data_IF_523875410603
#
_entry.id   IF_523875410603
#
_cell.length_a   1.000
_cell.length_b   1.000
_cell.length_c   1.000
_cell.angle_alpha   90.00
_cell.angle_beta   90.00
_cell.angle_gamma   90.00
#
_symmetry.space_group_name_H-M   'P 1'
#
loop_
_entity.id
_entity.type
_entity.pdbx_description
1 polymer ?
#
# COMPACT_ATOMS: atom_id res chain seq x y z
N UNK A 1 14.82 6.10 1.87
CA UNK A 1 15.92 5.33 2.19
C UNK A 1 15.41 3.60 3.19
N UNK A 2 14.10 3.60 3.63
CA UNK A 2 13.62 2.49 3.83
C UNK A 2 13.77 1.61 2.77
N UNK A 3 12.91 1.81 1.92
CA UNK A 3 12.51 1.64 0.60
C UNK A 3 13.27 0.97 -0.25
N UNK A 4 14.63 1.16 -0.13
CA UNK A 4 15.54 0.84 -0.87
C UNK A 4 16.53 -0.16 0.06
N UNK A 5 16.31 -0.17 1.28
CA UNK A 5 17.08 -1.18 1.84
C UNK A 5 16.04 -2.37 2.16
N UNK A 6 14.56 -2.13 1.99
CA UNK A 6 14.00 -3.33 1.15
C UNK A 6 14.22 -3.89 0.17
N UNK A 7 14.04 -3.36 -0.74
CA UNK A 7 14.75 -3.84 -2.44
C UNK A 7 15.90 -4.67 -2.45
N UNK A 8 16.91 -4.35 -1.51
CA UNK A 8 18.39 -4.84 -1.22
C UNK A 8 18.12 -5.84 -0.95
N UNK A 9 17.09 -6.46 0.10
CA UNK A 9 16.79 -7.93 0.88
C UNK A 9 15.70 -8.07 0.19
N UNK A 10 15.01 -7.91 -0.66
CA UNK A 10 14.48 -8.88 -1.62
C UNK A 10 15.23 -9.67 -2.83
N UNK A 11 16.30 -8.48 -2.80
CA UNK A 11 17.78 -9.21 -3.93
C UNK A 11 18.21 -10.55 -3.49
N UNK A 12 18.34 -10.00 -2.26
CA UNK A 12 19.27 -10.90 -1.08
C UNK A 12 18.49 -12.25 -1.18
N UNK A 13 17.02 -12.43 -0.74
CA UNK A 13 16.76 -13.59 -0.26
C UNK A 13 16.42 -14.36 -1.64
N UNK A 14 16.21 -13.69 -2.89
CA UNK A 14 15.47 -13.74 -4.61
C UNK A 14 16.85 -14.56 -4.88
N UNK A 15 17.80 -13.75 -4.93
CA UNK A 15 19.10 -14.47 -5.58
C UNK A 15 20.01 -15.67 -4.26
N UNK A 16 19.71 -15.63 -3.57
CA UNK A 16 20.40 -17.05 -2.55
C UNK A 16 18.99 -17.62 -2.70
N UNK A 17 18.01 -18.38 -3.28
CA UNK A 17 17.08 -18.75 -3.35
C UNK A 17 16.41 -19.33 -2.14
N UNK A 18 16.42 -18.40 -0.90
CA UNK A 18 15.44 -18.78 -0.13
C UNK A 18 13.96 -18.03 0.29
N UNK A 19 14.04 -17.62 -1.17
CA UNK A 19 12.08 -16.97 -0.92
C UNK A 19 11.18 -18.07 -0.65
N UNK A 20 11.17 -19.44 -0.91
CA UNK A 20 10.54 -20.33 -0.48
C UNK A 20 10.90 -21.03 0.70
N UNK A 21 12.21 -20.59 1.51
CA UNK A 21 12.08 -21.23 2.68
C UNK A 21 12.26 -20.74 3.97
N UNK A 22 12.32 -20.71 5.38
CA UNK A 22 12.27 -20.56 6.30
C UNK A 22 13.31 -19.86 6.77
N UNK A 23 15.09 -19.89 5.82
CA UNK A 23 16.26 -18.65 6.23
C UNK A 23 15.86 -17.27 5.72
N UNK A 24 14.79 -17.16 5.17
CA UNK A 24 13.85 -15.67 5.12
C UNK A 24 13.80 -15.11 6.83
N UNK A 25 13.00 -15.87 7.28
CA UNK A 25 12.46 -15.38 8.14
C UNK A 25 13.90 -15.23 9.37
N UNK A 26 14.92 -16.05 9.57
CA UNK A 26 16.25 -15.91 10.04
C UNK A 26 17.22 -14.87 9.81
N UNK A 27 16.97 -14.19 8.34
CA UNK A 27 17.55 -13.51 7.71
C UNK A 27 17.11 -12.04 8.28
N UNK A 28 15.61 -12.18 8.79
CA UNK A 28 14.76 -10.70 9.00
C UNK A 28 14.98 -10.54 10.30
N UNK A 29 15.56 -11.86 11.33
CA UNK A 29 15.93 -11.77 12.60
C UNK A 29 17.04 -11.36 13.15
N UNK A 30 18.14 -11.93 12.20
CA UNK A 30 19.48 -11.23 12.22
C UNK A 30 19.38 -9.61 12.14
N UNK A 31 18.64 -9.16 10.90
CA UNK A 31 18.78 -7.88 10.87
C UNK A 31 18.02 -7.16 11.96
N UNK A 32 16.69 -7.81 12.14
CA UNK A 32 16.22 -6.99 13.06
C UNK A 32 17.22 -6.73 14.26
N UNK A 33 17.93 -7.57 14.78
CA UNK A 33 18.72 -7.58 16.21
C UNK A 33 19.68 -6.56 15.97
N UNK A 34 20.54 -6.41 14.22
CA UNK A 34 21.49 -5.22 14.25
C UNK A 34 20.62 -4.27 14.04
N UNK A 35 19.62 -3.85 13.93
CA UNK A 35 18.97 -3.16 13.91
C UNK A 35 18.54 -2.30 15.25
N UNK A 36 18.22 -3.36 16.47
CA UNK A 36 17.97 -3.02 17.56
C UNK A 36 19.16 -2.10 18.38
N UNK A 37 20.52 -2.96 18.02
CA UNK A 37 21.87 -2.57 18.80
C UNK A 37 22.24 -1.31 18.15
N UNK A 38 21.92 -1.02 16.62
CA UNK A 38 22.62 0.19 15.88
C UNK A 38 21.33 1.43 16.66
N UNK A 39 19.65 1.28 17.25
CA UNK A 39 18.99 2.08 17.94
C UNK A 39 19.65 2.73 19.17
N UNK A 40 20.54 1.94 19.77
CA UNK A 40 21.78 2.47 21.34
C UNK A 40 22.40 3.65 20.78
N UNK A 41 22.75 3.26 19.30
CA UNK A 41 23.62 4.25 19.04
C UNK A 41 23.13 5.35 18.28
N UNK A 42 21.64 6.25 18.50
CA UNK A 42 20.85 7.34 17.81
C UNK A 42 21.01 8.03 18.88
N UNK A 43 21.26 9.15 18.46
CA UNK A 43 21.08 10.41 19.18
C UNK A 43 19.98 10.71 19.82
N UNK A 44 20.29 11.17 21.04
CA UNK A 44 18.96 10.79 22.28
C UNK A 44 17.97 12.43 21.49
N UNK A 45 16.63 12.54 21.43
CA UNK A 45 15.70 13.02 20.51
C UNK A 45 15.01 13.64 21.93
N UNK A 46 14.77 14.84 22.40
CA UNK A 46 14.22 15.59 23.31
C UNK A 46 12.37 15.20 23.21
N UNK A 47 11.94 15.08 24.13
CA UNK A 47 10.31 14.29 24.55
C UNK A 47 10.20 15.88 24.71
N UNK A 48 9.39 16.74 24.07
CA UNK A 48 8.39 17.23 24.67
C UNK A 48 6.76 16.61 24.94
N UNK A 49 7.29 16.69 26.67
CA UNK A 49 6.31 16.19 27.26
C UNK A 49 4.81 17.16 27.13
N UNK A 50 3.89 16.67 26.40
CA UNK A 50 2.61 17.06 26.22
C UNK A 50 1.86 16.85 27.74
N UNK A 51 1.68 17.94 28.45
CA UNK A 51 0.49 17.53 29.69
C UNK A 51 -0.72 16.82 29.34
N UNK A 52 -0.87 15.87 28.74
CA UNK A 52 -2.16 15.29 28.58
C UNK A 52 -2.94 15.03 29.80
N UNK A 53 -4.00 15.50 29.79
CA UNK A 53 -5.26 15.46 30.82
C UNK A 53 -5.82 14.55 31.16
N UNK A 54 -5.74 13.67 29.96
CA UNK A 54 -6.40 12.24 30.43
C UNK A 54 -5.76 11.09 29.91
N UNK A 55 -5.56 9.94 30.30
CA UNK A 55 -5.58 8.82 29.09
C UNK A 55 -6.09 8.42 28.01
N UNK A 56 -7.51 8.51 27.74
CA UNK A 56 -7.81 9.04 26.97
C UNK A 56 -6.90 10.07 25.31
N UNK A 57 -6.60 11.18 26.24
CA UNK A 57 -5.48 12.10 25.42
C UNK A 57 -4.41 11.33 25.35
N UNK A 58 -3.76 10.93 25.97
CA UNK A 58 -1.84 10.47 25.93
C UNK A 58 -2.24 9.48 24.94
N UNK A 59 -3.51 8.60 24.43
CA UNK A 59 -3.65 7.71 23.76
C UNK A 59 -4.09 8.11 22.21
N UNK A 60 -4.13 9.20 22.02
CA UNK A 60 -4.84 9.87 20.67
C UNK A 60 -6.00 9.71 20.52
N UNK A 61 -6.45 8.90 21.65
CA UNK A 61 -8.18 8.82 21.49
C UNK A 61 -9.11 9.79 21.21
N UNK A 62 -8.82 11.09 20.93
CA UNK A 62 -9.75 12.44 20.75
C UNK A 62 -9.44 12.37 19.65
N UNK A 63 -8.81 11.74 18.62
CA UNK A 63 -8.69 11.86 16.95
C UNK A 63 -10.33 10.77 16.96
N UNK A 64 -10.99 10.24 17.01
CA UNK A 64 -12.33 9.56 17.35
C UNK A 64 -13.32 10.46 16.82
N UNK A 65 -13.19 12.00 17.28
CA UNK A 65 -14.63 12.87 17.35
C UNK A 65 -14.40 13.34 15.72
N UNK A 66 -13.24 12.86 14.81
CA UNK A 66 -13.00 13.34 13.60
C UNK A 66 -14.45 12.57 12.80
N UNK A 67 -14.47 10.78 13.15
CA UNK A 67 -16.06 10.39 12.81
C UNK A 67 -17.34 10.97 12.65
N UNK A 68 -17.50 12.03 13.37
CA UNK A 68 -18.41 13.23 13.60
C UNK A 68 -18.26 13.47 12.38
N UNK A 69 -17.61 13.43 11.69
CA UNK A 69 -17.56 15.09 10.61
C UNK A 69 -18.22 13.89 9.26
N UNK A 70 -19.04 13.98 8.46
CA UNK A 70 -19.31 13.05 7.52
C UNK A 70 -18.11 12.79 6.39
N UNK A 71 -17.48 13.88 6.32
CA UNK A 71 -16.75 13.74 5.16
C UNK A 71 -15.20 13.05 5.33
N UNK A 72 -14.36 13.41 7.08
CA UNK A 72 -13.88 12.29 7.45
C UNK A 72 -14.09 10.80 7.57
N UNK A 73 -15.55 10.45 8.12
CA UNK A 73 -16.15 9.32 8.06
C UNK A 73 -15.71 8.51 6.68
N UNK A 74 -15.88 9.65 5.59
CA UNK A 74 -16.04 8.62 4.84
C UNK A 74 -14.78 8.42 3.71
N UNK A 75 -13.71 9.64 4.51
CA UNK A 75 -12.57 9.47 4.12
C UNK A 75 -11.60 8.40 4.89
N UNK A 76 -12.15 7.98 5.99
CA UNK A 76 -11.62 6.87 6.55
C UNK A 76 -11.85 5.75 6.18
N UNK A 77 -13.49 5.69 5.45
CA UNK A 77 -13.54 4.35 4.89
C UNK A 77 -13.06 4.24 3.50
N UNK A 78 -12.75 5.03 2.85
CA UNK A 78 -12.17 4.79 1.87
C UNK A 78 -10.29 4.43 2.10
N UNK A 79 -10.10 4.54 3.13
CA UNK A 79 -8.84 4.30 3.93
C UNK A 79 -8.72 2.80 3.93
N UNK A 80 -9.82 2.35 4.38
CA UNK A 80 -9.67 0.94 5.49
C UNK A 80 -9.73 0.00 3.73
N UNK A 81 -10.87 0.69 3.29
CA UNK A 81 -10.82 0.14 1.74
C UNK A 81 -9.35 0.42 0.86
N UNK A 82 -8.73 0.86 0.71
CA UNK A 82 -7.14 0.92 0.24
C UNK A 82 -6.32 0.40 0.71
N UNK A 83 -6.72 0.01 2.48
CA UNK A 83 -5.70 -1.08 2.88
C UNK A 83 -5.87 -2.12 2.56
N UNK A 84 -6.73 -3.03 2.44
CA UNK A 84 -7.39 -4.28 2.14
C UNK A 84 -6.92 -3.83 0.49
N UNK A 85 -6.94 -3.36 -0.31
CA UNK A 85 -6.11 -3.32 -1.74
C UNK A 85 -4.50 -3.31 -1.39
N UNK A 86 -3.87 -3.07 -0.69
CA UNK A 86 -3.04 -3.42 -0.35
C UNK A 86 -2.20 -4.46 0.43
N UNK A 87 -3.37 -5.09 1.15
CA UNK A 87 -3.10 -6.82 1.74
C UNK A 87 -3.21 -7.60 0.55
N UNK A 88 -4.18 -7.26 -0.16
CA UNK A 88 -4.40 -8.31 -1.44
C UNK A 88 -3.08 -8.82 -2.40
N UNK A 89 -2.54 -7.35 -2.45
CA UNK A 89 -1.29 -7.66 -3.11
C UNK A 89 -0.24 -7.82 -2.40
N UNK A 90 0.54 -7.68 -1.01
CA UNK A 90 0.66 -7.97 -0.24
C UNK A 90 1.02 -9.58 0.19
N UNK A 91 0.20 -10.06 0.61
CA UNK A 91 -0.47 -11.90 0.32
C UNK A 91 -0.09 -11.91 -0.62
N UNK A 92 -0.93 -12.06 -1.66
CA UNK A 92 -0.71 -12.75 -2.97
C UNK A 92 -0.13 -12.12 -4.11
N UNK A 93 0.43 -11.32 -3.98
CA UNK A 93 1.27 -11.09 -5.30
C UNK A 93 2.49 -11.70 -5.74
N UNK A 94 3.60 -12.55 -4.98
CA UNK A 94 4.21 -12.96 -4.90
C UNK A 94 4.06 -14.77 -5.28
N UNK A 95 2.93 -14.60 -4.24
CA UNK A 95 2.36 -16.33 -4.78
C UNK A 95 2.17 -16.62 -5.94
N UNK A 96 1.44 -15.42 -6.54
CA UNK A 96 0.99 -15.73 -7.65
C UNK A 96 1.67 -16.11 -8.90
N UNK A 97 3.33 -15.19 -8.47
CA UNK A 97 4.40 -15.50 -9.81
C UNK A 97 4.55 -17.60 -9.21
N UNK A 98 4.92 -17.26 -8.17
CA UNK A 98 5.48 -18.73 -7.51
C UNK A 98 4.68 -20.10 -8.16
N UNK A 99 3.05 -19.68 -7.82
CA UNK A 99 2.32 -20.99 -8.72
C UNK A 99 2.21 -21.14 -9.86
N UNK A 100 2.81 -20.22 -10.91
CA UNK A 100 2.97 -20.58 -12.05
C UNK A 100 4.17 -22.19 -12.13
N UNK A 101 4.75 -22.22 -11.20
CA UNK A 101 5.92 -23.22 -10.93
C UNK A 101 5.13 -25.04 -11.40
N UNK A 102 4.27 -25.53 -11.25
CA UNK A 102 3.22 -26.18 -11.53
C UNK A 102 2.97 -26.76 -13.06
N UNK A 103 3.71 -25.71 -13.81
CA UNK A 103 3.37 -25.56 -15.44
C UNK A 103 4.65 -25.74 -15.90
N UNK A 104 4.50 -27.02 -16.74
CA UNK A 104 5.61 -27.18 -17.23
C UNK A 104 6.30 -25.82 -18.19
N UNK A 105 5.47 -25.37 -19.12
CA UNK A 105 5.82 -24.19 -19.75
C UNK A 105 6.34 -22.85 -18.84
N UNK A 106 5.99 -22.51 -17.80
CA UNK A 106 6.22 -21.63 -17.12
C UNK A 106 7.55 -21.42 -15.83
N UNK A 107 7.32 -23.39 -15.74
CA UNK A 107 8.28 -23.20 -14.18
C UNK A 107 10.19 -22.55 -14.32
N UNK A 108 10.59 -22.74 -15.50
CA UNK A 108 12.34 -21.85 -16.03
C UNK A 108 11.88 -20.75 -16.34
N UNK A 109 10.56 -20.13 -16.63
CA UNK A 109 10.65 -18.36 -16.36
C UNK A 109 11.47 -17.84 -15.54
N UNK A 110 11.47 -16.57 -16.02
CA UNK A 110 12.67 -15.72 -14.86
C UNK A 110 11.80 -15.25 -13.92
N UNK A 111 10.26 -15.10 -14.32
CA UNK A 111 9.13 -14.26 -13.27
C UNK A 111 8.87 -15.24 -12.49
N UNK A 112 9.02 -16.92 -12.23
CA UNK A 112 9.06 -18.13 -11.29
C UNK A 112 10.18 -17.92 -10.78
N UNK A 113 11.35 -18.08 -11.31
CA UNK A 113 12.48 -18.38 -10.82
C UNK A 113 12.77 -17.31 -9.93
N UNK A 114 12.93 -16.14 -10.27
CA UNK A 114 12.73 -14.98 -9.64
C UNK A 114 11.77 -13.95 -9.37
N UNK A 115 10.34 -14.32 -8.60
CA UNK A 115 9.34 -13.65 -8.30
C UNK A 115 9.97 -12.20 -7.48
N UNK A 116 10.81 -12.35 -6.27
CA UNK A 116 11.24 -11.24 -5.35
C UNK A 116 11.44 -9.97 -6.11
N UNK A 117 12.65 -10.41 -7.52
CA UNK A 117 12.90 -9.63 -8.17
C UNK A 117 11.96 -8.81 -9.50
N UNK A 118 11.35 -9.72 -10.07
CA UNK A 118 10.32 -9.27 -10.55
C UNK A 118 8.97 -8.03 -9.41
N UNK A 119 8.77 -8.23 -8.22
CA UNK A 119 7.78 -7.49 -7.19
C UNK A 119 8.56 -6.63 -6.66
N UNK A 120 9.76 -6.44 -7.05
CA UNK A 120 10.77 -5.10 -6.71
C UNK A 120 10.73 -4.12 -7.51
N UNK A 121 9.88 -4.36 -8.76
CA UNK A 121 9.66 -3.10 -9.46
C UNK A 121 8.64 -2.21 -8.73
N UNK A 122 7.63 -2.87 -8.19
CA UNK A 122 6.90 -2.56 -7.49
C UNK A 122 7.69 -0.75 -6.73
N UNK A 123 8.48 -1.59 -5.64
CA UNK A 123 9.28 -0.83 -4.83
C UNK A 123 10.05 0.03 -5.76
N UNK A 124 10.63 0.12 -6.47
CA UNK A 124 11.62 1.26 -7.59
C UNK A 124 10.45 2.26 -8.05
N UNK A 125 9.43 1.65 -8.78
CA UNK A 125 8.19 2.48 -8.99
C UNK A 125 7.95 3.76 -7.94
N UNK A 126 7.52 2.87 -6.67
CA UNK A 126 7.10 3.78 -5.61
C UNK A 126 8.41 4.94 -5.44
N UNK A 127 9.25 4.55 -5.31
CA UNK A 127 10.23 5.17 -4.85
C UNK A 127 10.04 6.61 -6.10
N UNK A 128 9.63 6.40 -7.51
CA UNK A 128 9.72 7.17 -8.85
C UNK A 128 8.33 7.95 -8.42
N UNK A 129 7.39 7.60 -8.02
CA UNK A 129 6.08 8.03 -8.08
C UNK A 129 6.33 9.25 -7.16
N UNK A 130 6.79 9.10 -6.36
CA UNK A 130 6.49 9.87 -5.21
C UNK A 130 7.30 11.21 -5.28
N UNK A 131 8.34 11.76 -5.83
CA UNK A 131 8.88 12.81 -6.33
C UNK A 131 7.86 13.15 -7.13
N UNK A 132 6.83 12.67 -8.21
CA UNK A 132 5.91 13.38 -9.11
C UNK A 132 4.34 13.85 -8.47
N UNK A 133 4.40 13.34 -7.46
CA UNK A 133 3.40 13.66 -6.71
C UNK A 133 3.14 15.28 -6.03
N UNK A 134 4.08 15.78 -6.23
CA UNK A 134 3.63 17.38 -5.43
C UNK A 134 3.31 18.50 -6.83
N UNK A 135 4.04 17.95 -8.36
CA UNK A 135 2.97 17.57 -9.66
C UNK A 135 1.50 17.46 -9.95
N UNK A 136 1.58 16.57 -8.93
CA UNK A 136 0.00 16.22 -9.72
C UNK A 136 -1.08 16.91 -8.25
N UNK A 137 -0.82 16.87 -6.93
CA UNK A 137 -1.17 17.82 -6.62
C UNK A 137 -1.62 19.11 -6.81
N UNK A 138 -0.78 19.61 -6.85
CA UNK A 138 -0.32 20.85 -7.65
C UNK A 138 -1.50 21.23 -9.08
N UNK A 139 -1.59 20.30 -9.40
CA UNK A 139 -2.37 20.30 -11.35
C UNK A 139 -3.69 20.06 -10.55
N UNK A 140 -3.72 19.03 -10.44
CA UNK A 140 -5.12 18.07 -9.74
C UNK A 140 -6.17 18.27 -8.54
N UNK A 141 -4.95 18.32 -7.69
CA UNK A 141 -5.80 18.37 -5.88
C UNK A 141 -6.06 17.28 -5.49
N UNK A 142 -6.16 16.87 -4.21
CA UNK A 142 -6.12 16.17 -3.35
C UNK A 142 -7.25 14.67 -4.16
N UNK A 143 -7.96 15.22 -3.77
CA UNK A 143 -9.26 14.33 -4.29
C UNK A 143 -9.16 13.27 -5.82
N UNK A 144 -8.60 14.04 -6.72
CA UNK A 144 -8.15 13.58 -8.13
C UNK A 144 -6.78 12.93 -8.32
N UNK A 145 -5.93 13.23 -6.90
CA UNK A 145 -4.84 12.08 -7.03
C UNK A 145 -5.46 11.29 -6.39
N UNK A 146 -6.24 11.12 -5.38
CA UNK A 146 -6.48 10.07 -4.37
C UNK A 146 -7.14 8.92 -5.55
N UNK A 147 -8.06 9.50 -6.69
CA UNK A 147 -9.37 8.65 -7.56
C UNK A 147 -8.10 8.34 -8.48
N UNK A 148 -7.19 9.08 -8.84
CA UNK A 148 -6.13 8.37 -9.77
C UNK A 148 -5.13 7.07 -9.14
N UNK A 149 -5.22 7.31 -7.85
CA UNK A 149 -4.45 5.67 -6.96
C UNK A 149 -5.24 4.32 -7.18
N UNK A 150 -6.89 4.99 -7.18
CA UNK A 150 -8.23 3.64 -6.91
C UNK A 150 -7.83 3.36 -7.97
N UNK A 151 -7.88 4.23 -9.75
CA UNK A 151 -8.06 3.56 -10.82
C UNK A 151 -6.46 2.71 -11.59
N UNK A 152 -5.48 3.57 -10.57
CA UNK A 152 -4.10 2.82 -10.53
C UNK A 152 -4.39 1.29 -9.85
N UNK A 153 -4.96 1.01 -8.85
CA UNK A 153 -5.52 -0.27 -8.07
C UNK A 153 -6.00 -1.19 -9.01
N UNK A 154 -6.86 -0.84 -9.90
CA UNK A 154 -8.19 -1.19 -10.93
C UNK A 154 -7.00 -2.30 -12.33
N UNK A 155 -6.47 -0.74 -12.54
CA UNK A 155 -5.48 -1.22 -13.52
C UNK A 155 -4.53 -2.27 -13.44
N UNK A 156 -3.98 -2.62 -11.93
CA UNK A 156 -3.02 -2.88 -11.33
C UNK A 156 -3.58 -4.56 -11.27
N UNK A 157 -4.76 -4.96 -10.90
CA UNK A 157 -4.86 -6.46 -10.86
C UNK A 157 -5.60 -6.35 -11.85
N UNK A 158 -6.20 -5.22 -12.56
CA UNK A 158 -6.98 -5.78 -14.29
C UNK A 158 -5.41 -6.76 -15.20
N UNK A 159 -3.80 -5.96 -15.11
CA UNK A 159 -3.30 -6.29 -15.30
C UNK A 159 -2.67 -7.53 -15.30
N UNK A 160 -2.76 -7.90 -13.70
CA UNK A 160 -2.54 -9.14 -12.70
C UNK A 160 -3.18 -10.21 -13.65
N UNK A 161 -5.02 -9.86 -13.99
CA UNK A 161 -5.55 -10.77 -14.79
C UNK A 161 -5.32 -11.78 -15.80
N UNK A 162 -4.87 -10.94 -16.43
CA UNK A 162 -4.39 -11.10 -17.59
C UNK A 162 -3.04 -11.25 -18.53
N UNK A 163 -2.18 -11.40 -16.99
CA UNK A 163 -0.45 -11.29 -17.31
C UNK A 163 -0.47 -12.73 -16.73
N UNK A 164 0.86 -13.42 -17.09
CA UNK A 164 1.13 -14.87 -16.98
C UNK A 164 2.92 -14.66 -17.09
N UNK A 165 3.96 -15.12 -16.60
CA UNK A 165 5.24 -15.29 -16.71
C UNK A 165 6.00 -15.59 -17.89
N UNK A 166 4.82 -16.08 -18.56
CA UNK A 166 6.12 -16.81 -20.15
C UNK A 166 5.56 -15.02 -21.17
N UNK A 167 4.91 -15.14 -21.99
CA UNK A 167 4.39 -14.07 -23.14
C UNK A 167 3.49 -12.78 -22.32
N UNK A 168 3.12 -13.08 -21.37
CA UNK A 168 2.36 -12.06 -20.50
C UNK A 168 3.19 -11.24 -19.29
N UNK A 169 4.34 -11.53 -19.46
CA UNK A 169 5.52 -11.01 -18.20
C UNK A 169 5.36 -9.78 -18.50
N UNK A 170 5.22 -8.83 -19.37
CA UNK A 170 5.57 -7.42 -19.68
C UNK A 170 3.97 -6.45 -19.02
N UNK A 171 2.70 -7.49 -18.64
CA UNK A 171 1.83 -6.90 -18.56
C UNK A 171 1.58 -7.23 -16.53
N UNK A 172 2.55 -7.83 -16.00
CA UNK A 172 2.60 -7.85 -14.96
C UNK A 172 3.89 -7.45 -14.32
N UNK A 173 5.01 -6.55 -15.27
CA UNK A 173 6.20 -5.65 -15.47
C UNK A 173 4.97 -4.00 -15.35
N UNK A 174 3.95 -4.47 -16.07
CA UNK A 174 3.32 -2.78 -15.94
C UNK A 174 2.71 -2.37 -14.86
N UNK A 175 2.05 -3.88 -14.32
CA UNK A 175 1.21 -4.00 -13.17
C UNK A 175 2.29 -3.18 -12.01
N UNK A 176 3.40 -3.85 -12.02
CA UNK A 176 4.18 -3.32 -10.79
C UNK A 176 5.01 -2.25 -11.02
N UNK A 177 4.95 -1.56 -12.24
CA UNK A 177 5.14 0.20 -12.43
C UNK A 177 4.01 0.90 -11.99
N UNK A 178 2.46 0.68 -12.27
CA UNK A 178 1.49 1.41 -11.59
C UNK A 178 1.35 1.35 -10.23
N UNK A 179 1.67 0.18 -9.69
CA UNK A 179 1.61 0.23 -8.29
C UNK A 179 2.27 1.45 -7.25
N UNK A 180 3.25 2.54 -7.79
CA UNK A 180 4.21 3.00 -7.35
C UNK A 180 2.77 4.23 -7.33
N UNK A 181 1.86 4.93 -8.05
CA UNK A 181 1.04 5.48 -8.18
C UNK A 181 0.04 4.85 -7.56
N UNK A 182 -0.75 3.82 -7.34
CA UNK A 182 -1.53 3.28 -6.97
C UNK A 182 -1.39 3.48 -4.79
N UNK A 183 -0.89 3.32 -4.59
CA UNK A 183 -0.04 3.49 -2.99
C UNK A 183 0.29 5.09 -2.71
N UNK A 184 0.89 5.32 -3.50
CA UNK A 184 1.56 7.37 -2.87
C UNK A 184 0.92 8.26 -3.20
N UNK A 185 -0.01 7.99 -4.10
CA UNK A 185 -0.80 8.77 -4.32
C UNK A 185 -2.16 8.90 -3.42
N UNK A 186 -2.69 8.06 -2.68
CA UNK A 186 -3.35 7.79 -1.76
C UNK A 186 -2.69 8.27 -0.92
N UNK A 187 -1.93 7.36 -0.24
CA UNK A 187 -1.14 7.71 1.31
C UNK A 187 -0.89 9.14 1.66
N UNK A 188 -0.08 9.57 0.67
CA UNK A 188 0.64 10.87 0.47
C UNK A 188 -0.73 11.94 0.95
N UNK A 189 -1.29 12.30 -0.30
CA UNK A 189 -2.51 13.01 -0.23
C UNK A 189 -3.60 12.75 0.66
N UNK A 190 -3.54 11.29 1.36
CA UNK A 190 -4.34 11.38 2.61
C UNK A 190 -3.89 11.92 3.92
N UNK A 191 -2.73 12.15 3.63
CA UNK A 191 -1.88 12.24 4.88
C UNK A 191 -2.31 14.04 5.05
N UNK A 192 -1.91 14.54 3.48
CA UNK A 192 -2.13 15.93 3.45
C UNK A 192 -3.87 16.16 3.55
N UNK A 193 -4.63 15.37 3.37
CA UNK A 193 -5.78 15.93 3.64
C UNK A 193 -6.18 16.22 5.14
N UNK A 194 -5.53 15.18 6.01
CA UNK A 194 -5.87 14.84 7.78
C UNK A 194 -4.90 16.12 7.77
N UNK A 195 -4.26 16.53 7.10
CA UNK A 195 -3.59 17.81 8.11
C UNK A 195 -4.53 18.90 7.99
N UNK A 196 -4.67 18.88 6.48
CA UNK A 196 -5.47 20.22 6.18
C UNK A 196 -7.28 20.21 7.26
N UNK A 197 -7.63 19.25 7.62
CA UNK A 197 -8.98 18.91 7.85
C UNK A 197 -8.75 18.72 9.59
N UNK A 198 -7.87 19.03 9.91
CA UNK A 198 -7.59 18.83 11.52
C UNK A 198 -7.30 20.13 12.38
N UNK A 199 -7.41 19.95 13.45
CA UNK A 199 -6.67 21.16 14.12
C UNK A 199 -4.86 20.70 14.48
N UNK A 200 -4.35 21.54 14.81
CA UNK A 200 -2.73 21.39 15.19
C UNK A 200 -2.95 20.51 16.39
N UNK A 201 -3.82 20.93 17.60
CA UNK A 201 -3.63 19.98 19.17
C UNK A 201 -4.35 18.23 18.35
N UNK A 202 -5.12 18.06 17.74
CA UNK A 202 -5.00 16.52 17.60
C UNK A 202 -4.74 15.86 15.84
N UNK A 203 -3.70 16.80 15.52
CA UNK A 203 -3.15 16.49 14.36
C UNK A 203 -2.47 15.25 14.02
N UNK A 204 -1.55 15.05 15.21
CA UNK A 204 -0.51 13.63 15.06
C UNK A 204 -1.48 12.38 15.58
N UNK A 205 -2.56 12.69 16.36
CA UNK A 205 -3.37 11.62 16.54
C UNK A 205 -4.49 11.79 15.61
N UNK A 206 -5.20 11.96 14.78
CA UNK A 206 -5.43 11.90 13.10
C UNK A 206 -4.79 11.49 12.02
N UNK A 207 -3.36 11.87 12.01
CA UNK A 207 -2.23 10.95 11.20
C UNK A 207 -2.40 9.67 11.79
N UNK A 208 -2.14 9.16 13.39
CA UNK A 208 -2.01 7.95 13.75
C UNK A 208 -3.45 6.93 13.76
N UNK A 209 -4.71 8.00 13.48
CA UNK A 209 -5.82 7.19 12.66
C UNK A 209 -6.03 6.82 11.94
N UNK A 210 -5.41 7.66 10.61
CA UNK A 210 -5.34 7.50 9.37
C UNK A 210 -4.02 6.25 8.97
N UNK A 211 -3.17 5.77 9.75
CA UNK A 211 -2.76 5.09 9.78
C UNK A 211 -3.45 3.61 10.12
N UNK A 212 -4.15 3.77 11.31
CA UNK A 212 -4.26 2.50 12.05
C UNK A 212 -5.65 2.12 11.12
N UNK A 213 -6.70 2.78 10.18
CA UNK A 213 -7.24 2.72 9.71
C UNK A 213 -7.01 1.96 8.23
N UNK A 214 -6.22 2.74 7.62
CA UNK A 214 -5.29 2.06 6.41
C UNK A 214 -4.54 0.62 6.60
N UNK A 215 -3.38 0.40 7.43
CA UNK A 215 -2.56 -0.48 7.80
C UNK A 215 -2.70 -1.58 9.14
N UNK A 216 -3.88 -0.79 9.63
CA UNK A 216 -4.75 -2.24 10.92
C UNK A 216 -5.82 -2.60 10.45
N UNK A 217 -6.89 -1.91 10.44
CA UNK A 217 -8.39 -2.69 10.00
C UNK A 217 -8.30 -2.62 8.87
N UNK A 218 -7.63 -2.16 7.59
CA UNK A 218 -8.03 -2.58 6.17
C UNK A 218 -7.05 -3.20 6.01
N UNK A 219 -5.59 -4.28 6.94
CA UNK A 219 -4.91 -4.92 6.46
C UNK A 219 -5.84 -6.12 6.79
N UNK A 220 -6.46 -6.14 7.89
CA UNK A 220 -7.00 -7.06 8.37
C UNK A 220 -8.16 -7.55 7.67
N UNK A 221 -9.45 -6.93 7.17
CA UNK A 221 -10.47 -6.89 6.64
C UNK A 221 -9.44 -6.94 5.56
N UNK A 222 -8.79 -6.85 4.70
CA UNK A 222 -8.56 -7.30 3.23
C UNK A 222 -8.02 -8.31 3.28
N UNK A 223 -7.56 -9.29 4.32
CA UNK A 223 -6.99 -10.39 4.36
C UNK A 223 -7.99 -11.38 4.01
N UNK A 224 -8.92 -11.17 5.19
CA UNK A 224 -9.91 -11.78 5.55
C UNK A 224 -10.61 -12.42 4.36
N UNK A 225 -11.01 -11.17 3.54
CA UNK A 225 -11.76 -11.16 2.29
C UNK A 225 -11.04 -11.43 1.22
N UNK A 226 -9.65 -11.30 0.98
CA UNK A 226 -8.88 -12.08 0.09
C UNK A 226 -8.40 -13.48 -0.01
N UNK A 227 -8.37 -13.84 1.57
CA UNK A 227 -8.94 -15.20 1.73
C UNK A 227 -9.80 -15.88 1.33
N UNK A 228 -10.85 -15.36 1.61
CA UNK A 228 -12.00 -15.82 0.75
C UNK A 228 -11.99 -15.97 -0.52
N UNK A 229 -11.94 -15.17 -1.25
CA UNK A 229 -11.52 -14.81 -2.67
C UNK A 229 -10.66 -16.35 -2.70
N UNK A 230 -9.57 -16.29 -2.91
CA UNK A 230 -8.79 -17.06 -3.08
C UNK A 230 -8.93 -18.07 -2.67
N UNK A 231 -9.96 -18.71 -1.74
CA UNK A 231 -10.28 -20.21 -1.66
C UNK A 231 -11.53 -20.23 -2.39
N UNK A 232 -12.35 -19.32 -2.67
CA UNK A 232 -13.70 -19.81 -3.44
C UNK A 232 -12.86 -20.44 -5.01
N UNK A 233 -12.47 -19.68 -5.33
CA UNK A 233 -11.73 -19.74 -7.23
C UNK A 233 -10.27 -20.51 -7.02
N UNK A 234 -10.38 -21.68 -5.76
CA UNK A 234 -9.02 -22.68 -5.53
C UNK A 234 -10.16 -23.69 -5.79
N UNK A 235 -9.92 -24.67 -7.18
CA UNK A 235 -10.22 -26.24 -7.27
C UNK A 235 -9.07 -27.06 -6.88
N UNK A 236 -9.23 -27.74 -6.12
CA UNK A 236 -8.29 -28.95 -5.49
C UNK A 236 -7.15 -28.02 -5.03
N UNK A 237 -5.77 -27.65 -5.71
CA UNK A 237 -4.57 -27.17 -5.47
C UNK A 237 -4.41 -26.43 -6.35
N UNK A 238 -5.29 -25.66 -7.56
CA UNK A 238 -4.57 -24.90 -8.93
C UNK A 238 -5.77 -23.91 -8.16
N UNK A 239 -5.33 -22.78 -7.92
CA UNK A 239 -5.55 -21.35 -8.16
C UNK A 239 -6.27 -20.63 -9.08
N UNK A 240 -7.51 -20.37 -10.17
CA UNK A 240 -7.64 -19.85 -11.13
C UNK A 240 -7.45 -17.74 -10.73
N UNK A 241 -6.31 -17.65 -10.78
CA UNK A 241 -5.85 -16.32 -10.99
C UNK A 241 -6.26 -15.59 -11.51
N UNK A 242 -6.62 -15.89 -12.67
CA UNK A 242 -7.46 -14.96 -13.57
C UNK A 242 -8.88 -14.02 -13.17
N UNK A 243 -9.37 -15.32 -12.31
CA UNK A 243 -10.53 -14.79 -12.11
C UNK A 243 -10.41 -14.05 -10.52
N UNK A 244 -9.47 -14.20 -9.71
CA UNK A 244 -9.16 -13.73 -8.49
C UNK A 244 -8.48 -12.43 -8.81
N UNK A 245 -7.90 -11.87 -9.67
CA UNK A 245 -7.46 -10.74 -9.82
C UNK A 245 -8.28 -9.58 -10.41
N UNK A 246 -9.24 -10.60 -11.14
CA UNK A 246 -10.35 -9.37 -12.02
C UNK A 246 -11.19 -9.39 -10.73
N UNK A 247 -12.08 -9.97 -9.70
CA UNK A 247 -12.57 -9.96 -8.76
C UNK A 247 -12.09 -8.52 -8.16
N UNK A 248 -10.79 -8.71 -7.81
CA UNK A 248 -9.86 -7.62 -6.80
C UNK A 248 -10.26 -5.97 -7.85
N UNK A 249 -9.95 -6.18 -9.47
CA UNK A 249 -10.24 -5.64 -9.81
C UNK A 249 -11.37 -4.48 -10.45
N UNK A 250 -12.67 -5.41 -10.10
CA UNK A 250 -13.88 -4.72 -10.06
C UNK A 250 -13.92 -4.23 -8.30
N UNK A 251 -13.42 -4.79 -7.54
CA UNK A 251 -13.83 -4.15 -6.34
C UNK A 251 -12.78 -2.57 -6.18
N UNK A 252 -11.63 -2.62 -6.49
CA UNK A 252 -11.02 -1.50 -6.85
C UNK A 252 -11.66 -0.64 -7.60
N UNK A 253 -12.10 -0.91 -8.81
CA UNK A 253 -13.47 0.37 -9.76
C UNK A 253 -14.44 0.44 -8.93
N UNK A 254 -15.35 -0.28 -8.36
CA UNK A 254 -16.03 -0.01 -7.45
C UNK A 254 -16.30 0.63 -6.45
N UNK A 255 -15.08 1.00 -5.69
CA UNK A 255 -14.50 1.87 -4.69
C UNK A 255 -14.22 2.93 -5.71
N UNK A 256 -13.24 3.23 -6.50
CA UNK A 256 -12.99 4.49 -7.14
C UNK A 256 -14.64 4.76 -8.10
N UNK A 257 -15.16 4.46 -8.09
CA UNK A 257 -16.68 4.96 -8.48
C UNK A 257 -17.67 5.65 -7.81
N UNK A 258 -17.30 4.70 -6.10
CA UNK A 258 -18.36 5.06 -5.22
C UNK A 258 -17.27 6.66 -4.21
N UNK A 259 -15.92 6.21 -4.74
CA UNK A 259 -15.17 7.68 -4.08
C UNK A 259 -15.47 9.11 -5.00
N UNK A 260 -15.43 8.81 -6.42
CA UNK A 260 -16.09 9.78 -6.91
C UNK A 260 -17.23 10.75 -6.43
N UNK A 261 -18.16 9.86 -6.45
CA UNK A 261 -19.54 10.50 -5.99
C UNK A 261 -19.48 10.33 -4.46
N UNK A 262 -18.97 9.84 -3.70
CA UNK A 262 -19.58 9.94 -1.83
C UNK A 262 -18.04 11.11 -1.43
N UNK A 263 -17.02 11.31 -1.67
CA UNK A 263 -16.09 11.83 -1.45
C UNK A 263 -15.82 13.44 -2.34
N UNK A 264 -16.48 14.41 -0.97
CA UNK A 264 -16.43 16.18 -1.78
C UNK A 264 -15.48 16.72 -1.27
N UNK A 265 -14.55 17.45 -2.01
CA UNK A 265 -13.22 17.96 -1.89
C UNK A 265 -12.94 19.13 -2.98
N UNK A 266 -13.18 20.47 -3.01
CA UNK A 266 -12.80 21.59 -3.93
C UNK A 266 -11.28 21.64 -3.76
N UNK A 267 -10.62 21.62 -5.13
CA UNK A 267 -9.41 21.87 -5.30
C UNK A 267 -8.96 23.62 -5.51
N UNK A 268 -7.94 24.33 -4.44
CA UNK A 268 -7.69 25.36 -4.52
C UNK A 268 -6.41 25.14 -4.51
N UNK A 269 -5.88 25.97 -5.60
CA UNK A 269 -4.47 25.87 -6.50
C UNK A 269 -3.12 26.82 -5.77
N UNK A 270 -4.34 27.42 -4.77
CA UNK A 270 -3.57 28.50 -3.78
C UNK A 270 -3.00 27.82 -2.67
N UNK A 271 -3.61 27.06 -2.08
CA UNK A 271 -3.05 26.15 -0.95
C UNK A 271 -1.81 25.48 -1.30
N UNK A 272 -1.55 25.18 -2.73
CA UNK A 272 -0.15 24.63 -2.87
C UNK A 272 0.93 25.44 -3.40
N UNK A 273 1.20 26.84 -3.54
CA UNK A 273 2.01 27.93 -3.68
C UNK A 273 2.56 28.44 -2.70
N UNK A 274 1.82 28.64 -1.70
CA UNK A 274 2.60 28.76 -0.32
C UNK A 274 3.93 28.19 -0.05
N UNK A 275 4.29 27.77 -0.46
CA UNK A 275 6.05 27.00 0.31
C UNK A 275 5.73 25.48 1.32
N UNK A 276 4.52 25.39 1.81
CA UNK A 276 4.14 24.34 2.66
C UNK A 276 4.43 23.37 2.47
N UNK A 277 4.52 22.93 1.50
CA UNK A 277 4.61 21.26 1.10
C UNK A 277 6.25 21.16 0.40
N UNK A 278 7.45 21.40 1.09
CA UNK A 278 8.82 21.22 0.47
C UNK A 278 9.63 20.62 1.81
#
# INVERSE_FOLDING_TARGET
MGTVGFILAMWVVDGMGWTASNIQLYFGAAASVVLGIYAFTLPKCEIKKKNSSSLFEALGLDAFVLFKTPKMLVFFLFAILLGAALQITNAFGQEFLVSFNQFDEYKNSFGVLHPGIIMSISQISETLFILTIPFFLKKFGIKKVMLMAMMAWFLRFGLFSVGNPGAGVLLIILSNIVYGMAFDFFTISGSLFVEKETEDKIRSSAQGLFLMMTNGVGIILGGYFSGYVVDFYTQETVRNWSQIWMVFAGYSLVMGILFFFLFKHDHRPEDYNNGTFI
#
